data_IF_151912368870
#
_entry.id   IF_151912368870
#
_cell.length_a   1.000
_cell.length_b   1.000
_cell.length_c   1.000
_cell.angle_alpha   90.00
_cell.angle_beta   90.00
_cell.angle_gamma   90.00
#
_symmetry.space_group_name_H-M   'P 1'
#
loop_
_entity.id
_entity.type
_entity.pdbx_description
1 polymer ?
#
# COMPACT_ATOMS: atom_id res chain seq x y z
N UNK A 1 -12.93 -27.46 -12.79
CA UNK A 1 -11.58 -26.84 -12.65
C UNK A 1 -11.66 -25.59 -11.77
N UNK A 2 -11.11 -24.80 -11.04
CA UNK A 2 -10.73 -23.61 -10.48
C UNK A 2 -9.65 -23.26 -10.87
N UNK A 3 -9.68 -21.85 -10.84
CA UNK A 3 -8.36 -20.57 -11.11
C UNK A 3 -7.63 -20.89 -10.12
N UNK A 4 -7.88 -21.10 -8.96
CA UNK A 4 -7.32 -21.40 -7.64
C UNK A 4 -6.25 -22.71 -7.86
N UNK A 5 -7.22 -23.87 -8.57
CA UNK A 5 -6.42 -25.32 -8.65
C UNK A 5 -5.26 -25.39 -9.57
N UNK A 6 -6.05 -24.78 -10.78
CA UNK A 6 -4.86 -24.76 -11.79
C UNK A 6 -3.75 -23.63 -11.56
N UNK A 7 -3.34 -22.22 -10.77
CA UNK A 7 -2.43 -21.72 -10.24
C UNK A 7 -1.61 -22.59 -9.02
N UNK A 8 -2.26 -23.17 -8.53
CA UNK A 8 -1.49 -23.94 -7.52
C UNK A 8 -0.36 -24.93 -8.07
N UNK A 9 -1.61 -25.48 -9.05
CA UNK A 9 -0.57 -27.09 -9.63
C UNK A 9 0.77 -26.58 -11.01
N UNK A 10 0.37 -25.02 -11.33
CA UNK A 10 1.41 -25.03 -12.28
C UNK A 10 2.71 -24.48 -11.32
N UNK A 11 2.45 -23.81 -10.31
CA UNK A 11 3.15 -23.21 -9.09
C UNK A 11 4.31 -24.26 -8.68
N UNK A 12 3.68 -25.65 -8.46
CA UNK A 12 4.11 -26.61 -8.23
C UNK A 12 5.28 -27.07 -8.90
N UNK A 13 5.40 -27.09 -10.57
CA UNK A 13 5.75 -27.57 -11.59
C UNK A 13 7.00 -26.90 -11.72
N UNK A 14 6.55 -25.62 -12.10
CA UNK A 14 7.46 -24.88 -12.24
C UNK A 14 8.60 -24.61 -10.95
N UNK A 15 8.33 -24.88 -9.84
CA UNK A 15 9.17 -24.50 -8.45
C UNK A 15 10.23 -25.99 -8.92
N UNK A 16 9.94 -27.47 -9.30
CA UNK A 16 10.37 -28.33 -9.11
C UNK A 16 11.43 -27.99 -10.22
N UNK A 17 11.04 -27.40 -11.44
CA UNK A 17 12.06 -27.56 -12.90
C UNK A 17 13.26 -26.18 -11.95
N UNK A 18 12.90 -25.12 -11.75
CA UNK A 18 13.44 -23.74 -10.84
C UNK A 18 14.75 -24.77 -9.94
N UNK A 19 14.26 -25.94 -9.49
CA UNK A 19 15.35 -26.47 -8.23
C UNK A 19 17.04 -26.80 -8.68
N UNK A 20 16.91 -27.16 -10.58
CA UNK A 20 17.65 -27.93 -10.76
C UNK A 20 18.47 -26.77 -11.37
N UNK A 21 18.86 -25.91 -12.09
CA UNK A 21 19.16 -24.93 -12.43
C UNK A 21 19.40 -23.74 -12.22
N UNK A 22 19.39 -23.18 -11.35
CA UNK A 22 19.87 -21.95 -10.46
C UNK A 22 21.10 -22.00 -9.42
N UNK A 23 22.35 -21.75 -10.04
CA UNK A 23 23.64 -21.35 -9.36
C UNK A 23 23.50 -20.20 -9.82
N UNK A 24 23.42 -19.07 -9.01
CA UNK A 24 24.40 -17.74 -9.25
C UNK A 24 23.02 -16.49 -9.47
N UNK A 25 22.14 -16.46 -9.62
CA UNK A 25 20.93 -15.43 -9.59
C UNK A 25 21.05 -14.70 -7.79
N UNK A 26 21.38 -13.42 -7.93
CA UNK A 26 21.68 -12.41 -7.29
C UNK A 26 19.81 -12.25 -7.21
N UNK A 27 18.97 -12.82 -5.96
CA UNK A 27 18.17 -12.69 -5.55
C UNK A 27 18.13 -10.66 -5.39
N UNK A 28 17.17 -10.18 -6.41
CA UNK A 28 16.71 -8.57 -5.97
C UNK A 28 16.15 -8.89 -5.10
N UNK A 29 16.29 -8.01 -3.40
CA UNK A 29 15.82 -7.92 -2.34
C UNK A 29 14.67 -7.97 -2.71
N UNK A 30 13.66 -8.98 -1.96
CA UNK A 30 12.10 -8.54 -2.17
C UNK A 30 12.16 -7.06 -1.74
N UNK A 31 11.63 -6.56 -1.96
CA UNK A 31 11.19 -5.42 -1.87
C UNK A 31 10.04 -5.34 -0.39
N UNK A 32 10.56 -5.28 0.59
CA UNK A 32 9.69 -5.56 1.83
C UNK A 32 8.53 -4.18 1.81
N UNK A 33 7.52 -4.53 1.09
CA UNK A 33 6.12 -4.09 1.79
C UNK A 33 6.02 -3.59 2.70
N UNK A 34 5.45 -2.35 3.15
CA UNK A 34 5.49 -1.65 4.30
C UNK A 34 4.07 -1.38 4.18
N UNK A 35 3.10 -1.38 5.30
CA UNK A 35 1.72 -0.85 5.79
C UNK A 35 1.76 -0.36 7.13
N UNK A 36 1.27 0.79 7.33
CA UNK A 36 0.99 1.66 8.58
C UNK A 36 -0.53 2.04 8.74
N UNK A 37 -1.16 1.22 9.76
CA UNK A 37 -2.05 1.70 10.48
C UNK A 37 -2.31 2.95 11.72
N UNK A 38 -3.18 4.30 11.36
CA UNK A 38 -2.68 5.36 12.04
C UNK A 38 -4.30 5.68 12.37
N UNK A 39 -4.46 5.33 13.35
CA UNK A 39 -6.10 5.39 13.85
C UNK A 39 -6.41 6.50 15.17
N UNK A 40 -7.01 7.58 15.17
CA UNK A 40 -7.51 8.32 15.72
C UNK A 40 -9.26 8.72 16.26
N UNK A 41 -9.58 7.86 17.11
CA UNK A 41 -10.47 8.07 17.82
C UNK A 41 -11.77 9.47 17.60
N UNK A 42 -11.20 10.58 17.96
CA UNK A 42 -11.66 11.79 17.58
C UNK A 42 -11.87 12.40 15.64
N UNK A 43 -11.56 11.49 14.98
CA UNK A 43 -11.48 12.15 13.44
C UNK A 43 -12.39 12.31 13.13
N UNK A 44 -13.88 11.23 13.36
CA UNK A 44 -15.34 11.53 12.89
C UNK A 44 -15.92 11.55 14.55
N UNK A 45 -16.61 12.64 13.88
CA UNK A 45 -17.46 12.85 15.31
C UNK A 45 -18.84 13.11 14.76
N UNK A 46 -19.98 13.57 15.44
CA UNK A 46 -21.08 13.99 15.44
C UNK A 46 -21.58 15.13 14.17
N UNK A 47 -20.87 16.10 14.37
CA UNK A 47 -20.81 17.39 13.36
C UNK A 47 -19.58 16.92 12.06
N UNK A 48 -19.31 15.59 11.79
CA UNK A 48 -18.34 15.14 10.68
C UNK A 48 -17.17 15.27 10.86
N UNK A 49 -16.45 15.10 10.10
CA UNK A 49 -14.64 15.12 9.96
C UNK A 49 -14.16 16.37 10.64
N UNK A 50 -12.92 15.83 11.60
CA UNK A 50 -12.14 16.71 11.84
C UNK A 50 -11.14 16.66 11.03
N UNK A 51 -10.81 17.71 10.47
CA UNK A 51 -9.78 18.02 9.42
C UNK A 51 -8.12 18.07 10.00
N UNK A 52 -8.56 18.72 10.96
CA UNK A 52 -6.93 18.92 11.32
C UNK A 52 -6.53 17.63 12.10
N UNK A 53 -7.11 16.82 12.86
CA UNK A 53 -6.95 15.35 13.46
C UNK A 53 -6.67 14.60 12.10
N UNK A 54 -7.43 14.30 10.98
CA UNK A 54 -7.20 13.88 9.82
C UNK A 54 -5.47 14.11 9.10
N UNK A 55 -5.21 15.70 9.22
CA UNK A 55 -3.75 16.47 8.43
C UNK A 55 -2.88 15.90 9.25
N UNK A 56 -2.81 15.65 10.94
CA UNK A 56 -1.75 14.86 11.36
C UNK A 56 -1.64 13.79 11.41
N UNK A 57 -3.01 13.03 11.44
CA UNK A 57 -2.90 11.33 11.26
C UNK A 57 -1.96 10.89 9.64
N UNK A 58 -2.07 11.97 8.65
CA UNK A 58 -1.44 11.77 7.58
C UNK A 58 0.03 11.89 7.62
N UNK A 59 0.71 12.88 8.43
CA UNK A 59 1.66 13.33 8.96
C UNK A 59 2.26 12.15 9.63
N UNK A 60 1.28 11.48 10.43
CA UNK A 60 2.06 10.48 11.31
C UNK A 60 1.99 9.10 10.78
N UNK A 61 1.25 8.66 9.76
CA UNK A 61 1.42 7.96 8.76
C UNK A 61 2.52 8.08 7.64
N UNK A 62 2.72 8.91 7.09
CA UNK A 62 3.89 8.98 6.30
C UNK A 62 4.91 9.18 6.79
N UNK A 63 5.40 9.81 8.57
CA UNK A 63 6.91 9.56 8.80
C UNK A 63 7.05 8.42 9.05
N UNK A 64 5.92 7.18 9.66
CA UNK A 64 5.98 6.07 10.28
C UNK A 64 6.42 4.85 8.83
N UNK A 65 5.78 5.43 7.56
CA UNK A 65 5.74 4.75 6.87
C UNK A 65 7.38 4.48 6.36
N UNK A 66 7.61 5.82 6.28
CA UNK A 66 9.45 6.47 5.58
C UNK A 66 9.99 6.25 6.92
N UNK A 67 10.08 6.16 8.00
CA UNK A 67 10.81 6.25 9.39
C UNK A 67 11.63 7.79 9.00
N UNK A 68 11.32 8.71 8.74
CA UNK A 68 11.51 10.21 8.51
C UNK A 68 10.98 10.96 9.65
N UNK A 69 11.78 11.54 10.57
CA UNK A 69 11.53 12.86 12.05
C UNK A 69 10.48 14.03 11.13
N UNK A 70 10.23 14.32 9.83
CA UNK A 70 9.25 15.10 9.72
C UNK A 70 8.52 15.15 8.41
N UNK A 71 7.19 15.45 8.94
CA UNK A 71 6.47 14.97 7.33
C UNK A 71 6.69 15.67 6.01
N UNK A 72 7.28 16.55 6.40
CA UNK A 72 8.10 17.23 4.71
C UNK A 72 9.07 16.47 3.74
N UNK A 73 10.03 16.02 4.96
CA UNK A 73 10.87 15.00 4.70
C UNK A 73 10.14 13.62 4.14
N UNK A 74 9.35 13.17 4.78
CA UNK A 74 8.45 12.08 4.74
C UNK A 74 8.09 11.87 3.14
N UNK A 75 7.15 12.99 2.71
CA UNK A 75 6.98 13.34 1.44
C UNK A 75 7.65 13.66 0.17
N UNK A 76 8.84 14.14 0.49
CA UNK A 76 9.82 14.32 -0.51
C UNK A 76 10.33 12.85 -1.06
N UNK A 77 10.42 11.71 -0.21
CA UNK A 77 10.72 10.15 -0.55
C UNK A 77 10.20 9.90 -2.20
N UNK A 78 8.53 10.56 -1.81
CA UNK A 78 7.58 10.10 -2.67
C UNK A 78 6.96 11.13 -4.17
N UNK A 79 7.32 12.57 -3.80
CA UNK A 79 6.88 13.87 -4.39
C UNK A 79 7.90 15.08 -4.36
N UNK A 80 8.44 15.33 -5.55
CA UNK A 80 8.78 16.76 -6.01
C UNK A 80 8.64 17.89 -6.30
N UNK A 81 8.60 18.90 -5.61
CA UNK A 81 8.32 20.08 -6.21
C UNK A 81 7.64 20.45 -8.09
N UNK A 82 8.42 19.87 -8.64
CA UNK A 82 7.61 20.14 -9.80
C UNK A 82 6.92 18.95 -10.61
N UNK A 83 6.46 17.77 -9.41
CA UNK A 83 5.21 17.03 -9.93
C UNK A 83 3.50 17.41 -9.39
N UNK A 84 2.80 16.44 -10.63
CA UNK A 84 1.56 17.11 -10.75
C UNK A 84 0.84 16.14 -9.86
N UNK A 85 0.46 16.18 -8.74
CA UNK A 85 0.27 15.15 -7.74
C UNK A 85 -1.63 14.68 -8.17
N UNK A 86 -2.02 13.78 -8.49
CA UNK A 86 -3.44 13.20 -8.71
C UNK A 86 -4.36 12.61 -7.77
N UNK A 87 -5.13 13.17 -7.39
CA UNK A 87 -6.02 12.36 -5.79
C UNK A 87 -6.91 11.43 -6.50
N UNK A 88 -6.37 10.42 -6.16
CA UNK A 88 -7.29 9.08 -6.58
C UNK A 88 -8.21 8.83 -5.51
N UNK A 89 -9.68 9.19 -5.17
CA UNK A 89 -10.41 8.68 -4.93
C UNK A 89 -10.85 7.23 -5.26
N UNK A 90 -10.41 6.97 -3.87
CA UNK A 90 -10.93 5.54 -4.24
C UNK A 90 -12.53 5.17 -3.20
N UNK A 91 -13.31 5.37 -3.75
CA UNK A 91 -14.52 4.77 -2.99
C UNK A 91 -14.82 3.70 -2.21
N UNK A 92 -14.76 3.44 -1.50
CA UNK A 92 -15.16 2.15 -0.39
C UNK A 92 -16.47 1.85 -0.62
N UNK A 93 -17.48 2.73 -1.13
CA UNK A 93 -18.86 3.44 -1.24
C UNK A 93 -20.03 2.33 -1.35
N UNK A 94 -19.80 1.31 -0.62
CA UNK A 94 -20.79 0.62 -0.71
C UNK A 94 -21.05 0.38 -2.19
N UNK A 95 -22.65 -0.56 -2.76
CA UNK A 95 -22.57 -1.53 -3.82
C UNK A 95 -23.08 -0.25 -5.02
N UNK A 96 -23.14 1.39 -5.21
CA UNK A 96 -23.74 2.41 -5.71
C UNK A 96 -22.17 3.13 -6.05
N UNK A 97 -20.85 2.91 -5.37
CA UNK A 97 -19.48 3.31 -5.74
C UNK A 97 -18.47 2.64 -5.96
N UNK A 98 -19.05 0.61 -5.82
CA UNK A 98 -17.90 0.13 -6.35
C UNK A 98 -18.12 -0.48 -8.19
N UNK A 99 -17.16 -0.73 -8.48
CA UNK A 99 -17.20 -1.33 -9.59
C UNK A 99 -17.60 -2.78 -9.78
N UNK A 100 -17.20 -3.86 -8.80
CA UNK A 100 -18.07 -4.85 -8.59
C UNK A 100 -19.12 -4.69 -8.18
N UNK A 101 -19.95 -5.47 -8.37
CA UNK A 101 -21.56 -5.90 -8.50
C UNK A 101 -21.26 -7.30 -7.44
#
# INVERSE_FOLDING_TARGET
MTRRSFISTMAKVIAGLISITSLGGKTRAAYRSKVVDIRHSGVWKEEGLDRDILAKMLDEGMMELTGRKSPKEAWKDFISKDDTVGIKINPSGGPQLCTHR
#
